data_IF_843430627019
#
_entry.id   IF_843430627019
#
_cell.length_a   1.000
_cell.length_b   1.000
_cell.length_c   1.000
_cell.angle_alpha   90.00
_cell.angle_beta   90.00
_cell.angle_gamma   90.00
#
_symmetry.space_group_name_H-M   'P 1'
#
loop_
_entity.id
_entity.type
_entity.pdbx_description
1 polymer ?
#
# COMPACT_ATOMS: atom_id res chain seq x y z
N UNK A 1 8.19 -12.71 4.71
CA UNK A 1 9.17 -13.15 6.47
C UNK A 1 8.71 -14.30 6.44
N UNK A 2 7.54 -14.81 6.14
CA UNK A 2 7.09 -16.43 6.67
C UNK A 2 7.80 -17.59 5.81
N UNK A 3 8.45 -17.04 4.56
CA UNK A 3 9.79 -18.05 4.35
C UNK A 3 10.83 -17.95 5.45
N UNK A 4 11.84 -17.36 5.64
CA UNK A 4 12.16 -17.43 6.94
C UNK A 4 12.31 -18.16 7.98
N UNK A 5 10.85 -18.02 8.53
CA UNK A 5 10.14 -18.75 9.65
C UNK A 5 10.27 -20.20 9.42
N UNK A 6 9.95 -20.87 8.21
CA UNK A 6 9.57 -22.37 8.10
C UNK A 6 11.00 -23.03 7.55
N UNK A 7 12.19 -21.71 7.07
CA UNK A 7 13.10 -22.17 6.11
C UNK A 7 14.38 -21.18 7.04
N UNK A 8 14.73 -21.84 8.00
CA UNK A 8 15.80 -20.31 8.48
C UNK A 8 17.02 -20.61 7.88
N UNK A 9 17.51 -21.64 7.09
CA UNK A 9 18.69 -21.84 6.62
C UNK A 9 18.30 -22.22 5.04
N UNK A 10 17.75 -21.68 4.50
CA UNK A 10 17.75 -21.53 3.12
C UNK A 10 18.29 -20.65 2.42
N UNK A 11 18.30 -19.52 3.30
CA UNK A 11 19.13 -18.14 3.18
C UNK A 11 20.31 -17.70 4.26
N UNK A 12 21.32 -17.42 3.58
CA UNK A 12 21.97 -16.25 4.90
C UNK A 12 21.93 -15.41 5.50
N UNK A 13 21.15 -14.33 4.59
CA UNK A 13 20.51 -12.90 4.79
C UNK A 13 19.13 -12.47 4.17
N UNK A 14 18.87 -11.36 4.87
CA UNK A 14 17.54 -10.90 4.00
C UNK A 14 17.61 -9.28 4.31
N UNK A 15 17.11 -9.00 3.31
CA UNK A 15 16.30 -7.31 3.32
C UNK A 15 15.39 -7.47 2.74
N UNK A 16 14.55 -7.21 3.30
CA UNK A 16 13.16 -6.51 4.06
C UNK A 16 12.53 -5.21 3.75
N UNK A 17 12.33 -5.23 2.32
CA UNK A 17 10.94 -3.67 2.23
C UNK A 17 10.27 -3.57 2.79
N UNK A 18 9.51 -2.50 3.03
CA UNK A 18 8.05 -2.00 3.56
C UNK A 18 7.83 -3.27 3.92
N UNK A 19 7.96 -4.21 4.78
CA UNK A 19 7.20 -5.39 5.13
C UNK A 19 6.51 -4.85 6.64
N UNK A 20 4.89 -5.39 6.81
CA UNK A 20 3.95 -4.90 7.12
C UNK A 20 3.72 -6.46 8.10
N UNK A 21 3.70 -5.90 9.52
CA UNK A 21 3.13 -7.02 10.71
C UNK A 21 1.94 -6.57 11.13
N UNK A 22 0.76 -6.13 10.28
CA UNK A 22 -0.76 -5.78 10.90
C UNK A 22 -1.15 -6.63 12.00
N UNK A 23 -2.71 -6.12 12.75
CA UNK A 23 -2.59 -6.39 14.06
C UNK A 23 -4.30 -7.29 13.82
N UNK A 24 -4.49 -7.32 12.86
CA UNK A 24 -6.45 -7.96 12.50
C UNK A 24 -6.37 -7.31 11.40
N UNK A 25 -7.83 -7.78 11.19
CA UNK A 25 -8.08 -7.31 9.93
C UNK A 25 -8.93 -6.27 9.45
N UNK A 26 -8.51 -5.13 10.50
CA UNK A 26 -8.44 -3.58 10.56
C UNK A 26 -7.55 -2.77 11.20
N UNK A 27 -6.46 -3.02 10.79
CA UNK A 27 -5.23 -2.84 11.21
C UNK A 27 -5.43 -0.76 10.86
N UNK A 28 -5.71 0.17 12.16
CA UNK A 28 -5.68 1.70 12.14
C UNK A 28 -4.11 2.33 12.12
N UNK A 29 -3.02 1.57 12.24
CA UNK A 29 -1.74 1.77 12.96
C UNK A 29 -1.04 2.79 11.42
N UNK A 30 -1.90 2.11 10.24
CA UNK A 30 -0.79 3.40 8.93
C UNK A 30 -1.82 4.46 9.03
N UNK A 31 -3.29 4.55 9.29
CA UNK A 31 -4.23 5.40 9.35
C UNK A 31 -4.11 6.54 10.18
N UNK A 32 -3.47 5.81 11.38
CA UNK A 32 -3.26 7.15 12.75
C UNK A 32 -2.13 7.61 12.09
N UNK A 33 -1.09 6.74 11.70
CA UNK A 33 0.35 7.38 10.89
C UNK A 33 0.43 8.39 9.98
N UNK A 34 -0.40 8.41 9.06
CA UNK A 34 -0.73 9.41 8.27
C UNK A 34 -0.86 10.69 8.68
N UNK A 35 -2.16 10.64 9.67
CA UNK A 35 -2.41 11.78 10.66
C UNK A 35 -1.10 12.24 11.52
N UNK A 36 0.35 11.69 11.52
CA UNK A 36 1.41 12.10 12.01
C UNK A 36 2.44 12.52 11.17
N UNK A 37 2.21 11.95 9.92
CA UNK A 37 3.23 12.35 8.83
C UNK A 37 2.89 13.77 7.85
N UNK A 38 1.29 13.77 8.12
CA UNK A 38 0.62 15.22 7.25
C UNK A 38 1.08 16.29 8.14
N UNK A 39 1.31 17.14 7.37
CA UNK A 39 0.33 18.77 8.19
C UNK A 39 -1.01 18.79 8.17
N UNK A 40 -1.68 19.48 9.23
CA UNK A 40 -2.84 19.81 9.13
C UNK A 40 -3.87 19.75 8.34
N UNK A 41 -2.96 20.57 7.27
CA UNK A 41 -3.64 21.14 6.29
C UNK A 41 -3.80 20.02 4.65
N UNK A 42 -3.10 19.35 4.88
CA UNK A 42 -2.75 18.69 3.87
C UNK A 42 -3.92 17.26 4.23
N UNK A 43 -3.50 16.47 5.37
CA UNK A 43 -4.92 15.76 5.69
C UNK A 43 -6.46 15.99 5.88
N UNK A 44 -6.79 17.53 6.18
CA UNK A 44 -8.18 17.78 5.41
C UNK A 44 -8.03 17.93 4.61
N UNK A 45 -7.57 18.52 3.57
CA UNK A 45 -7.05 18.71 1.86
C UNK A 45 -7.51 17.01 1.34
N UNK A 46 -6.90 15.72 2.11
CA UNK A 46 -7.20 14.69 1.86
C UNK A 46 -8.71 14.63 1.62
N UNK A 47 -9.25 14.61 2.88
CA UNK A 47 -10.80 14.88 3.50
C UNK A 47 -11.74 15.07 2.53
N UNK A 48 -11.71 16.50 1.97
CA UNK A 48 -12.11 17.04 1.26
C UNK A 48 -12.08 17.08 -0.18
N UNK A 49 -11.03 16.28 -0.71
CA UNK A 49 -10.99 15.50 -1.67
C UNK A 49 -11.30 14.51 -1.80
N UNK A 50 -11.27 13.88 -1.34
CA UNK A 50 -12.67 12.70 -0.89
C UNK A 50 -14.09 12.88 -1.20
N UNK A 51 -14.58 13.82 -0.34
CA UNK A 51 -15.89 14.05 -0.17
C UNK A 51 -16.34 15.09 -1.37
N UNK A 52 -15.05 15.49 -2.59
CA UNK A 52 -15.52 16.50 -3.52
C UNK A 52 -15.82 15.07 -4.87
N UNK A 53 -14.95 14.37 -4.51
CA UNK A 53 -15.30 13.24 -5.64
C UNK A 53 -16.38 12.11 -5.88
N UNK A 54 -16.97 12.09 -4.04
CA UNK A 54 -17.92 11.19 -3.95
C UNK A 54 -19.43 12.37 -4.25
N UNK A 55 -19.28 13.93 -3.75
CA UNK A 55 -20.38 14.63 -3.90
C UNK A 55 -20.58 15.34 -5.59
N UNK A 56 -19.46 15.23 -6.14
CA UNK A 56 -19.54 15.00 -7.75
C UNK A 56 -20.02 14.19 -8.60
N UNK A 57 -20.12 13.19 -8.11
CA UNK A 57 -20.24 11.67 -8.70
C UNK A 57 -21.05 11.60 -10.03
N UNK A 58 -21.83 12.39 -10.20
CA UNK A 58 -22.50 12.38 -11.87
C UNK A 58 -21.49 12.50 -12.49
N UNK A 59 -20.41 13.64 -12.51
CA UNK A 59 -19.25 14.21 -12.49
C UNK A 59 -18.16 13.73 -13.04
N UNK A 60 -17.82 12.99 -12.12
CA UNK A 60 -16.74 12.16 -12.41
C UNK A 60 -16.93 10.69 -12.67
N UNK A 61 -17.85 10.00 -12.61
CA UNK A 61 -18.08 8.69 -13.07
C UNK A 61 -17.79 8.68 -14.25
N UNK A 62 -18.18 9.56 -15.55
CA UNK A 62 -17.94 9.37 -16.92
C UNK A 62 -16.55 8.88 -16.95
N UNK A 63 -15.90 9.50 -16.39
CA UNK A 63 -14.29 9.46 -16.31
C UNK A 63 -13.96 8.09 -16.18
N UNK A 64 -14.49 7.61 -15.31
CA UNK A 64 -14.39 5.86 -14.93
C UNK A 64 -15.05 5.05 -15.41
N UNK A 65 -16.17 5.18 -16.26
CA UNK A 65 -17.05 4.34 -17.22
C UNK A 65 -15.81 4.50 -18.55
N UNK A 66 -14.95 5.63 -18.69
CA UNK A 66 -14.35 5.61 -20.41
C UNK A 66 -13.09 5.03 -19.79
N UNK A 67 -12.05 4.95 -18.51
CA UNK A 67 -11.25 3.83 -17.92
C UNK A 67 -11.56 3.06 -18.07
N UNK A 68 -12.99 1.98 -18.34
CA UNK A 68 -12.88 0.61 -17.57
C UNK A 68 -13.01 0.12 -19.54
N UNK A 69 -13.79 0.76 -20.20
CA UNK A 69 -14.50 0.55 -21.49
C UNK A 69 -12.76 0.81 -22.34
N UNK A 70 -12.11 1.80 -22.22
CA UNK A 70 -10.73 2.16 -22.81
C UNK A 70 -10.04 0.67 -22.10
N UNK A 71 -9.89 -0.02 -21.16
CA UNK A 71 -9.05 -1.12 -20.77
C UNK A 71 -9.18 -1.83 -21.28
N UNK A 72 -11.16 -2.08 -21.54
CA UNK A 72 -11.47 -3.51 -21.90
C UNK A 72 -10.81 -3.56 -23.66
N UNK A 73 -10.87 -2.71 -23.85
CA UNK A 73 -10.73 -2.47 -25.65
C UNK A 73 -9.15 -2.90 -26.04
N UNK A 74 -8.39 -1.71 -25.50
CA UNK A 74 -6.94 -2.01 -25.59
C UNK A 74 -5.84 -2.85 -24.66
N UNK A 75 -6.34 -3.36 -23.62
CA UNK A 75 -5.55 -3.85 -22.68
C UNK A 75 -6.44 -5.50 -21.90
N UNK A 76 -7.74 -5.43 -22.33
CA UNK A 76 -8.74 -6.87 -22.57
C UNK A 76 -9.30 -7.04 -21.03
N UNK A 77 -9.24 -5.96 -20.21
CA UNK A 77 -9.42 -6.30 -18.54
C UNK A 77 -10.93 -6.56 -18.56
N UNK A 78 -11.26 -6.93 -17.60
CA UNK A 78 -12.90 -7.48 -17.71
C UNK A 78 -13.09 -6.49 -16.24
N UNK A 79 -14.59 -6.44 -16.38
CA UNK A 79 -15.03 -5.97 -15.44
C UNK A 79 -16.05 -6.29 -14.51
N UNK A 80 -16.55 -6.91 -13.86
CA UNK A 80 -17.75 -6.85 -12.86
C UNK A 80 -18.38 -6.18 -12.27
N UNK A 81 -17.32 -5.32 -11.52
CA UNK A 81 -17.34 -4.16 -10.38
C UNK A 81 -18.18 -3.44 -11.56
N UNK A 82 -19.33 -2.54 -10.81
CA UNK A 82 -19.67 -1.32 -11.47
C UNK A 82 -19.03 -0.25 -11.35
N UNK A 83 -19.21 1.07 -12.01
CA UNK A 83 -18.20 2.02 -11.97
C UNK A 83 -18.44 2.75 -10.61
N UNK A 84 -19.81 2.94 -10.04
CA UNK A 84 -19.64 3.08 -8.79
C UNK A 84 -18.96 2.67 -7.23
N UNK A 85 -19.07 1.48 -7.10
CA UNK A 85 -18.48 0.72 -6.73
C UNK A 85 -16.94 1.03 -6.48
N UNK A 86 -16.69 0.85 -7.94
CA UNK A 86 -15.23 1.21 -8.39
C UNK A 86 -14.71 2.54 -7.40
N UNK A 87 -15.55 3.57 -8.01
CA UNK A 87 -15.39 4.97 -7.46
C UNK A 87 -15.60 4.50 -6.10
N UNK A 88 -16.03 3.92 -5.25
CA UNK A 88 -16.23 4.43 -3.85
C UNK A 88 -14.82 3.45 -3.34
N UNK A 89 -14.48 2.03 -3.43
CA UNK A 89 -13.24 1.62 -3.08
C UNK A 89 -11.94 2.59 -3.05
N UNK A 90 -11.78 3.02 -4.26
CA UNK A 90 -10.98 4.02 -5.14
C UNK A 90 -10.33 4.68 -3.90
N UNK A 91 -11.51 6.06 -3.91
CA UNK A 91 -11.94 6.77 -3.04
C UNK A 91 -11.47 6.61 -1.51
N UNK A 92 -11.97 5.15 -0.70
CA UNK A 92 -11.24 4.37 0.37
C UNK A 92 -10.27 4.76 0.50
N UNK A 93 -9.06 3.84 -0.62
CA UNK A 93 -7.63 3.54 -0.64
C UNK A 93 -7.51 5.06 -0.91
N UNK A 94 -7.56 6.06 -1.60
CA UNK A 94 -6.94 7.11 -1.94
C UNK A 94 -5.89 7.72 -0.55
N UNK A 95 -6.10 7.97 0.91
CA UNK A 95 -5.39 8.62 1.81
C UNK A 95 -4.25 7.36 1.80
N UNK A 96 -4.64 6.50 1.65
CA UNK A 96 -3.26 5.21 2.04
C UNK A 96 -2.26 5.49 1.08
N UNK A 97 -2.81 5.18 -0.56
CA UNK A 97 -2.02 5.46 -2.35
C UNK A 97 -1.39 6.78 -1.85
N UNK A 98 -1.88 7.81 -1.13
CA UNK A 98 -1.24 9.42 -1.70
C UNK A 98 -0.15 9.50 -1.19
N UNK A 99 -0.25 8.55 -0.08
CA UNK A 99 1.98 8.44 0.80
C UNK A 99 2.42 7.34 0.43
N UNK A 100 1.76 6.54 -0.12
CA UNK A 100 2.70 5.14 -0.76
C UNK A 100 3.49 5.23 -1.52
N UNK A 101 3.00 5.98 -2.93
CA UNK A 101 3.65 5.73 -4.07
C UNK A 101 4.20 6.78 -5.17
N UNK A 102 4.95 7.14 -4.56
CA UNK A 102 5.35 8.75 -4.73
C UNK A 102 6.63 9.33 -4.92
N UNK A 103 8.04 8.75 -4.50
CA UNK A 103 9.05 8.48 -4.86
C UNK A 103 9.63 9.91 -3.75
N UNK A 104 8.73 10.02 -2.29
CA UNK A 104 8.64 10.99 -1.22
C UNK A 104 8.69 12.71 -2.06
N UNK A 105 8.14 12.64 -3.29
CA UNK A 105 7.23 13.61 -3.86
C UNK A 105 5.88 14.00 -3.87
N UNK A 106 5.07 14.01 -2.57
CA UNK A 106 3.76 14.59 -2.78
C UNK A 106 3.49 15.33 -3.87
N UNK A 107 2.24 14.64 -4.67
CA UNK A 107 1.31 15.43 -5.68
C UNK A 107 0.21 16.50 -5.05
N UNK A 108 0.20 17.84 -5.50
CA UNK A 108 -0.43 18.42 -5.07
C UNK A 108 -1.36 18.55 -5.25
N UNK A 109 -2.75 18.21 -4.21
CA UNK A 109 -3.92 18.30 -4.89
C UNK A 109 -4.44 19.27 -5.21
N UNK A 110 -5.59 18.95 -6.05
CA UNK A 110 -6.36 20.27 -6.34
C UNK A 110 -7.02 20.62 -5.96
N UNK A 111 -7.43 22.22 -6.26
CA UNK A 111 -8.70 22.84 -5.69
C UNK A 111 -10.00 22.16 -5.58
N UNK A 112 -11.07 21.66 -4.59
CA UNK A 112 -12.05 21.07 -4.73
C UNK A 112 -13.33 21.48 -5.91
N UNK A 113 -12.72 23.42 -6.28
CA UNK A 113 -13.64 23.95 -7.52
C UNK A 113 -13.04 23.43 -9.14
N UNK A 114 -11.63 23.05 -8.94
CA UNK A 114 -11.21 22.74 -10.30
C UNK A 114 -12.33 21.21 -11.27
N UNK A 115 -12.09 21.61 -12.30
CA UNK A 115 -12.99 20.86 -13.42
C UNK A 115 -13.14 18.87 -12.97
N UNK A 116 -14.34 18.20 -13.01
CA UNK A 116 -14.19 16.82 -13.04
C UNK A 116 -13.14 16.16 -13.75
N UNK A 117 -12.30 16.52 -14.58
CA UNK A 117 -11.39 16.15 -15.64
C UNK A 117 -10.15 16.12 -15.05
N UNK A 118 -9.75 17.40 -14.40
CA UNK A 118 -8.77 17.78 -13.31
C UNK A 118 -8.61 17.00 -12.19
N UNK A 119 -10.10 16.96 -11.64
CA UNK A 119 -10.13 15.85 -10.22
C UNK A 119 -9.77 14.33 -10.23
N UNK A 120 -10.53 14.16 -11.42
CA UNK A 120 -9.73 12.50 -12.03
C UNK A 120 -8.75 11.96 -12.22
N UNK A 121 -7.79 13.26 -13.16
CA UNK A 121 -6.71 12.89 -13.35
C UNK A 121 -5.40 12.82 -12.35
N UNK A 122 -5.69 13.72 -11.40
CA UNK A 122 -5.37 13.93 -10.26
C UNK A 122 -5.37 12.58 -9.31
N UNK A 123 -6.46 11.96 -8.73
CA UNK A 123 -8.09 11.07 -8.70
C UNK A 123 -6.74 9.39 -9.18
N UNK A 124 -6.83 9.76 -10.63
CA UNK A 124 -5.70 8.39 -11.11
C UNK A 124 -4.71 8.59 -11.12
N UNK A 125 -4.04 9.54 -11.06
CA UNK A 125 -2.45 9.24 -10.87
C UNK A 125 -2.33 8.59 -9.35
N UNK A 126 -3.04 9.20 -8.60
CA UNK A 126 -2.53 8.54 -7.12
C UNK A 126 -3.11 7.17 -6.92
N UNK A 127 -4.67 6.89 -7.00
CA UNK A 127 -5.06 5.42 -7.64
C UNK A 127 -5.50 4.95 -8.54
N UNK A 128 -4.13 4.10 -8.99
CA UNK A 128 -4.79 3.67 -10.31
C UNK A 128 -6.29 2.58 -10.21
N UNK A 129 -6.56 2.36 -10.91
CA UNK A 129 -8.03 1.79 -11.18
C UNK A 129 -7.81 0.38 -11.49
N UNK A 130 -7.01 -0.03 -12.22
CA UNK A 130 -6.78 -1.31 -12.79
C UNK A 130 -6.91 -2.85 -11.61
N UNK A 131 -6.51 -2.36 -10.49
CA UNK A 131 -6.72 -3.23 -9.45
C UNK A 131 -7.89 -4.07 -9.04
N UNK A 132 -8.73 -3.40 -9.31
CA UNK A 132 -10.68 -3.32 -9.21
C UNK A 132 -10.51 -3.83 -10.54
N UNK A 133 -10.03 -4.56 -11.69
CA UNK A 133 -10.55 -5.56 -12.62
C UNK A 133 -10.81 -7.18 -12.16
N UNK A 134 -11.43 -7.70 -12.90
CA UNK A 134 -11.37 -8.84 -12.68
C UNK A 134 -10.00 -9.94 -12.87
N UNK A 135 -9.63 -9.30 -13.59
CA UNK A 135 -8.07 -10.08 -14.25
C UNK A 135 -6.38 -9.67 -12.93
N UNK A 136 -7.45 -8.41 -12.01
CA UNK A 136 -5.78 -8.22 -10.96
C UNK A 136 -6.41 -9.16 -9.69
N UNK A 137 -8.40 -8.88 -9.40
CA UNK A 137 -8.52 -9.61 -8.71
C UNK A 137 -8.29 -11.16 -8.62
N UNK A 138 -8.21 -11.78 -9.96
CA UNK A 138 -8.03 -13.42 -9.95
C UNK A 138 -6.66 -13.45 -9.98
N UNK A 139 -5.70 -12.87 -10.32
CA UNK A 139 -4.33 -12.64 -9.82
C UNK A 139 -3.87 -12.20 -8.16
N UNK A 140 -4.64 -11.57 -7.51
CA UNK A 140 -4.54 -11.21 -6.35
C UNK A 140 -5.61 -11.85 -5.40
N UNK A 141 -6.61 -13.23 -5.82
CA UNK A 141 -7.05 -13.34 -4.68
C UNK A 141 -6.48 -14.17 -3.86
N UNK A 142 -5.71 -15.24 -4.08
CA UNK A 142 -4.88 -15.57 -2.84
C UNK A 142 -4.16 -15.34 -2.02
N UNK A 143 -3.92 -13.81 -2.27
CA UNK A 143 -3.32 -12.89 -1.29
C UNK A 143 -4.29 -12.21 -0.66
N UNK A 144 -5.30 -11.82 -0.69
CA UNK A 144 -5.89 -11.37 -0.34
C UNK A 144 -6.52 -12.56 0.72
N UNK A 145 -7.44 -13.42 0.31
CA UNK A 145 -7.36 -14.67 1.43
C UNK A 145 -6.89 -14.90 2.52
N UNK A 146 -4.92 -14.46 2.19
CA UNK A 146 -4.15 -14.80 3.13
C UNK A 146 -4.33 -14.05 3.99
N UNK A 147 -4.32 -12.69 3.51
CA UNK A 147 -4.45 -11.14 4.01
C UNK A 147 -5.61 -11.69 5.74
N UNK A 148 -7.05 -11.84 4.69
CA UNK A 148 -8.16 -11.94 5.58
C UNK A 148 -8.16 -13.11 6.58
N UNK A 149 -7.42 -14.36 6.44
CA UNK A 149 -7.43 -15.44 7.39
C UNK A 149 -6.20 -15.57 8.15
N UNK A 150 -5.17 -14.69 7.99
CA UNK A 150 -3.68 -14.59 8.49
C UNK A 150 -2.94 -14.05 9.19
N UNK A 151 -3.11 -12.76 8.26
CA UNK A 151 -2.09 -11.48 7.55
C UNK A 151 -2.69 -10.04 8.19
N UNK A 152 -3.72 -10.00 8.21
CA UNK A 152 -4.79 -8.78 8.41
C UNK A 152 -4.61 -8.11 7.14
N UNK A 153 -5.41 -6.87 7.33
CA UNK A 153 -5.55 -6.05 6.44
C UNK A 153 -5.75 -4.13 7.18
N UNK A 154 -5.09 -3.15 6.40
CA UNK A 154 -5.47 -1.91 6.45
C UNK A 154 -6.48 -1.61 6.68
N UNK A 155 -6.84 -0.75 7.51
CA UNK A 155 -8.59 -0.09 8.08
C UNK A 155 -8.11 0.97 7.22
N UNK A 156 -9.80 1.34 6.93
CA UNK A 156 -10.17 2.66 6.12
C UNK A 156 -11.01 3.61 7.34
N UNK A 157 -10.56 5.15 6.82
CA UNK A 157 -10.73 6.42 7.31
C UNK A 157 -12.18 6.45 6.92
N UNK A 158 -13.01 6.24 7.46
CA UNK A 158 -14.41 6.54 6.10
C UNK A 158 -15.29 7.63 7.43
N UNK A 159 -15.12 7.62 8.00
CA UNK A 159 -15.90 8.78 9.03
C UNK A 159 -16.79 10.29 8.52
N UNK A 160 -15.69 10.86 7.81
CA UNK A 160 -16.36 12.30 7.25
C UNK A 160 -17.06 11.55 5.45
N UNK A 161 -16.68 10.93 5.22
CA UNK A 161 -17.71 10.00 3.95
C UNK A 161 -18.53 9.07 3.51
N UNK A 162 -18.85 8.63 5.13
CA UNK A 162 -19.59 7.39 4.93
C UNK A 162 -21.38 7.48 4.68
N UNK A 163 -21.53 8.88 4.99
CA UNK A 163 -23.19 9.71 4.41
C UNK A 163 -23.18 9.29 2.87
N UNK A 164 -21.99 9.53 1.70
CA UNK A 164 -21.89 10.06 0.72
C UNK A 164 -21.53 8.68 0.05
N UNK A 165 -21.18 7.73 0.83
CA UNK A 165 -20.99 5.52 0.25
C UNK A 165 -22.41 5.50 0.01
N UNK A 166 -22.52 4.84 -0.97
CA UNK A 166 -24.26 4.65 -1.83
C UNK A 166 -24.00 2.84 -2.21
N UNK A 167 -23.47 2.65 -2.44
CA UNK A 167 -22.90 1.31 -2.81
C UNK A 167 -22.56 0.40 -1.85
N UNK A 168 -21.13 0.64 -1.15
CA UNK A 168 -20.53 0.20 -0.12
C UNK A 168 -21.43 0.21 1.04
N UNK A 169 -21.67 -0.64 1.97
CA UNK A 169 -21.99 -1.15 3.57
C UNK A 169 -20.57 -1.52 4.37
N UNK A 170 -20.56 -0.49 5.35
CA UNK A 170 -20.06 -0.25 5.89
C UNK A 170 -20.01 -1.29 6.93
N UNK A 171 -21.82 -1.39 7.47
CA UNK A 171 -22.03 -1.91 8.81
C UNK A 171 -22.19 -3.64 8.48
N UNK A 172 -21.71 -4.21 7.37
CA UNK A 172 -21.77 -5.47 6.80
C UNK A 172 -20.77 -6.37 6.82
N UNK A 173 -19.56 -5.66 6.81
CA UNK A 173 -18.20 -5.99 6.80
C UNK A 173 -17.02 -5.66 7.37
N UNK A 174 -15.85 -7.14 8.14
CA UNK A 174 -15.44 -6.32 8.92
C UNK A 174 -14.11 -5.24 7.98
N UNK A 175 -14.18 -5.59 6.87
CA UNK A 175 -12.84 -4.72 5.59
C UNK A 175 -13.63 -4.91 3.94
N UNK A 176 -14.79 -4.20 3.76
CA UNK A 176 -15.74 -4.08 2.59
C UNK A 176 -14.43 -3.92 1.32
N UNK A 177 -13.41 -3.46 1.00
CA UNK A 177 -12.71 -3.64 0.08
C UNK A 177 -11.96 -5.14 -0.01
N UNK A 178 -11.38 -5.60 0.99
CA UNK A 178 -10.33 -6.47 0.94
C UNK A 178 -11.84 -7.77 0.96
N UNK A 179 -12.71 -7.71 1.22
CA UNK A 179 -14.14 -9.28 0.99
C UNK A 179 -14.17 -8.99 -0.38
N UNK A 180 -14.13 -7.75 -0.74
CA UNK A 180 -14.69 -7.92 -2.62
C UNK A 180 -13.79 -8.24 -3.02
N UNK A 181 -11.68 -8.31 -2.83
CA UNK A 181 -11.11 -8.70 -3.56
C UNK A 181 -10.85 -9.79 -3.30
N UNK A 182 -11.61 -10.70 -2.66
CA UNK A 182 -11.32 -11.97 -1.86
C UNK A 182 -12.13 -13.13 -2.50
N UNK A 183 -11.41 -14.08 -2.60
CA UNK A 183 -12.23 -14.99 -3.37
C UNK A 183 -13.67 -15.58 -2.55
N UNK A 184 -14.23 -15.71 -3.69
CA UNK A 184 -15.97 -15.82 -3.17
C UNK A 184 -16.56 -16.86 -3.25
N UNK A 185 -17.34 -17.36 -2.17
CA UNK A 185 -18.19 -18.58 -1.49
C UNK A 185 -16.89 -19.54 -0.73
N UNK A 186 -15.58 -18.63 -0.46
CA UNK A 186 -15.00 -19.79 0.77
C UNK A 186 -15.22 -18.92 1.81
N UNK A 187 -15.13 -20.12 2.58
CA UNK A 187 -14.82 -18.91 4.29
C UNK A 187 -13.78 -19.05 4.24
N UNK A 188 -13.63 -17.48 4.89
CA UNK A 188 -12.67 -16.97 6.01
C UNK A 188 -12.87 -16.77 7.43
N UNK A 189 -12.28 -17.72 7.88
CA UNK A 189 -12.01 -17.55 8.89
C UNK A 189 -10.55 -17.07 9.58
N UNK A 190 -10.72 -16.01 10.08
CA UNK A 190 -9.39 -15.49 10.55
C UNK A 190 -8.74 -15.82 11.78
N UNK A 191 -7.25 -16.11 11.95
CA UNK A 191 -6.76 -16.82 12.91
C UNK A 191 -5.42 -15.73 13.21
N UNK A 192 -5.56 -15.31 14.46
CA UNK A 192 -4.37 -14.40 14.63
C UNK A 192 -3.08 -14.67 15.13
N UNK A 193 -3.20 -16.22 15.73
CA UNK A 193 -2.00 -16.76 16.17
C UNK A 193 -0.60 -16.79 15.04
N UNK A 194 -1.06 -16.37 13.86
CA UNK A 194 0.01 -16.85 12.64
C UNK A 194 0.99 -15.58 12.13
N UNK A 195 0.22 -14.22 12.35
CA UNK A 195 0.97 -13.52 12.42
C UNK A 195 1.89 -12.84 13.82
N UNK A 196 1.00 -13.64 14.84
CA UNK A 196 1.35 -13.44 16.34
C UNK A 196 2.96 -14.45 16.82
N UNK A 197 2.97 -15.93 15.95
CA UNK A 197 3.75 -16.78 15.67
C UNK A 197 4.83 -15.86 15.05
N UNK A 198 5.02 -15.82 13.96
CA UNK A 198 5.91 -14.97 12.95
C UNK A 198 6.57 -14.12 13.51
N UNK A 199 5.89 -13.10 14.25
CA UNK A 199 6.40 -12.21 15.20
C UNK A 199 7.49 -12.20 16.27
N UNK A 200 6.88 -13.22 17.23
CA UNK A 200 7.66 -13.65 17.88
C UNK A 200 8.61 -14.15 17.86
N UNK A 201 9.29 -15.30 16.29
CA UNK A 201 10.10 -15.67 16.02
C UNK A 201 11.06 -14.56 15.67
N UNK A 202 10.29 -14.00 14.66
CA UNK A 202 11.30 -12.79 14.16
C UNK A 202 12.06 -11.73 15.32
N UNK A 203 11.69 -11.55 16.93
CA UNK A 203 12.05 -11.22 17.82
C UNK A 203 13.00 -12.28 18.52
N UNK A 204 13.00 -13.43 18.76
CA UNK A 204 13.35 -14.16 19.23
C UNK A 204 14.98 -14.99 18.14
N UNK A 205 14.47 -15.07 17.34
CA UNK A 205 15.18 -16.53 15.90
C UNK A 205 15.35 -15.32 14.38
N UNK A 206 14.85 -14.42 14.59
CA UNK A 206 15.35 -13.46 13.07
C UNK A 206 16.30 -13.04 12.88
N UNK A 207 17.64 -13.68 12.90
CA UNK A 207 19.08 -13.32 12.77
C UNK A 207 19.02 -12.95 11.08
N UNK A 208 20.17 -11.79 11.07
CA UNK A 208 20.32 -11.67 9.44
C UNK A 208 19.36 -10.95 8.79
N UNK A 209 18.38 -10.22 9.16
CA UNK A 209 17.56 -9.20 8.39
C UNK A 209 17.58 -8.05 8.67
N UNK A 210 17.32 -7.27 8.17
CA UNK A 210 17.74 -5.92 7.57
C UNK A 210 16.12 -5.71 7.23
N UNK A 211 15.17 -4.98 8.15
CA UNK A 211 14.30 -4.70 7.26
C UNK A 211 14.10 -2.53 7.57
N UNK A 212 14.05 -2.55 5.96
CA UNK A 212 13.81 -1.09 5.73
C UNK A 212 12.67 -0.37 5.20
N UNK A 213 12.43 0.74 5.55
CA UNK A 213 11.43 1.72 5.29
C UNK A 213 11.49 2.61 5.15
N UNK A 214 10.55 3.63 4.21
CA UNK A 214 10.40 4.94 3.97
C UNK A 214 9.37 5.42 4.88
N UNK A 215 10.17 6.77 5.80
CA UNK A 215 9.64 7.50 6.91
C UNK A 215 8.15 7.89 6.18
N UNK A 216 7.95 8.09 4.99
CA UNK A 216 6.65 8.71 4.65
C UNK A 216 5.28 7.84 4.37
N UNK A 217 5.76 6.54 4.20
CA UNK A 217 5.22 5.11 3.91
C UNK A 217 4.31 4.63 5.21
N UNK A 218 3.33 4.90 4.75
CA UNK A 218 1.79 4.46 6.29
C UNK A 218 2.15 3.08 6.85
N UNK A 219 2.60 2.06 5.71
CA UNK A 219 2.77 0.51 6.55
C UNK A 219 4.35 0.72 7.27
N UNK A 220 4.93 1.81 7.43
CA UNK A 220 6.14 1.60 8.44
C UNK A 220 5.68 1.65 9.82
N UNK A 221 4.55 2.40 10.57
CA UNK A 221 3.60 2.47 11.37
C UNK A 221 3.80 0.66 12.04
N UNK A 222 3.52 -0.17 11.05
CA UNK A 222 3.13 -1.52 11.22
C UNK A 222 4.70 -2.62 11.45
N UNK A 223 5.92 -1.85 11.27
CA UNK A 223 7.28 -2.34 11.25
C UNK A 223 6.99 -3.04 12.51
N UNK A 224 8.20 -4.41 12.14
CA UNK A 224 8.55 -5.13 13.78
C UNK A 224 9.10 -4.32 14.61
N UNK A 225 8.98 -4.76 15.67
CA UNK A 225 9.26 -4.24 17.00
C UNK A 225 10.87 -5.15 17.12
N UNK A 226 11.37 -4.50 17.48
CA UNK A 226 12.94 -5.08 18.14
C UNK A 226 13.39 -4.82 19.29
N UNK A 227 13.73 -6.24 19.79
CA UNK A 227 14.23 -5.86 21.45
C UNK A 227 15.61 -5.93 21.36
N UNK A 228 16.29 -5.03 21.49
CA UNK A 228 17.74 -4.42 21.65
C UNK A 228 18.47 -5.89 22.18
N UNK A 229 19.10 -6.51 21.51
CA UNK A 229 20.36 -7.44 21.85
C UNK A 229 19.31 -9.24 21.90
N UNK A 230 18.43 -8.94 21.14
CA UNK A 230 17.34 -10.24 21.04
C UNK A 230 17.87 -10.94 20.11
N UNK A 231 18.27 -10.06 18.85
CA UNK A 231 18.65 -10.58 17.23
C UNK A 231 19.79 -9.76 17.05
N UNK A 232 20.31 -9.73 15.63
CA UNK A 232 21.34 -9.04 15.11
C UNK A 232 20.00 -8.17 14.02
N UNK A 233 19.45 -8.55 14.14
CA UNK A 233 18.74 -7.69 12.89
C UNK A 233 18.52 -6.50 13.16
N UNK A 234 18.48 -5.37 12.13
CA UNK A 234 18.25 -4.41 11.61
C UNK A 234 16.77 -3.74 10.88
N UNK A 235 16.20 -2.58 12.12
CA UNK A 235 15.55 -1.65 11.34
C UNK A 235 15.88 -0.66 11.54
N UNK A 236 15.80 0.06 9.97
CA UNK A 236 15.71 1.03 9.46
C UNK A 236 15.08 1.63 8.58
N UNK A 237 15.17 3.31 9.09
CA UNK A 237 14.08 3.92 8.26
C UNK A 237 14.51 5.14 7.53
N UNK A 238 14.49 5.62 6.29
CA UNK A 238 15.07 6.46 5.54
C UNK A 238 13.84 7.62 5.63
N UNK A 239 14.57 8.75 6.25
CA UNK A 239 13.58 10.33 5.90
C UNK A 239 13.51 10.51 4.64
N UNK A 240 11.97 11.28 4.34
CA UNK A 240 11.51 12.03 3.12
C UNK A 240 11.03 10.61 2.12
N UNK A 241 11.59 9.30 2.42
CA UNK A 241 11.25 8.48 1.17
C UNK A 241 9.75 7.60 1.69
N UNK A 242 9.18 6.78 0.83
CA UNK A 242 7.90 6.66 0.81
C UNK A 242 8.16 4.79 0.90
N UNK A 243 6.84 3.93 -0.13
CA UNK A 243 7.04 2.51 -0.17
C UNK A 243 8.31 1.98 -1.24
N UNK A 244 8.27 2.89 -1.88
CA UNK A 244 9.54 2.49 -3.11
C UNK A 244 11.20 2.77 -2.52
N UNK A 245 10.95 2.58 -0.67
CA UNK A 245 12.91 2.92 -0.95
C UNK A 245 13.53 1.62 -1.26
N UNK A 246 14.84 2.28 -1.94
CA UNK A 246 15.61 0.79 -1.93
C UNK A 246 17.16 0.97 -1.33
N UNK A 247 17.78 0.06 -1.28
CA UNK A 247 18.72 0.56 -0.59
C UNK A 247 19.74 1.34 -1.44
N UNK A 248 19.76 1.74 -2.91
CA UNK A 248 20.58 2.25 -3.39
C UNK A 248 20.28 4.06 -3.32
N UNK A 249 19.28 4.20 -2.40
CA UNK A 249 18.86 5.32 -2.41
C UNK A 249 18.79 5.56 -0.86
N UNK A 250 18.92 4.51 -0.10
CA UNK A 250 19.32 4.96 1.70
C UNK A 250 20.36 5.30 2.27
N UNK A 251 20.25 6.79 2.35
CA UNK A 251 21.67 7.90 2.65
C UNK A 251 22.58 6.73 3.94
N UNK A 252 22.09 5.82 4.86
CA UNK A 252 23.04 5.04 5.52
C UNK A 252 22.78 3.59 5.14
N UNK A 253 23.36 3.47 3.57
CA UNK A 253 23.46 2.14 2.59
C UNK A 253 24.78 1.40 3.71
N UNK A 254 25.91 1.96 3.69
CA UNK A 254 26.75 1.08 4.46
C UNK A 254 26.30 0.25 5.46
N UNK A 255 25.38 0.79 6.40
CA UNK A 255 25.16 0.18 7.09
C UNK A 255 24.29 -1.47 7.40
N UNK A 256 23.93 -1.58 5.65
CA UNK A 256 23.02 -2.70 5.43
C UNK A 256 24.88 -3.46 4.66
N UNK A 257 25.22 -2.88 3.98
CA UNK A 257 26.11 -3.06 3.46
C UNK A 257 27.17 -4.05 4.30
N UNK A 258 27.86 -3.34 5.66
CA UNK A 258 28.62 -4.10 6.40
C UNK A 258 27.63 -4.93 7.68
N UNK A 259 26.49 -5.12 7.56
CA UNK A 259 25.86 -6.36 8.09
C UNK A 259 25.91 -7.48 7.60
N UNK A 260 25.46 -7.29 6.10
CA UNK A 260 25.23 -8.16 5.19
C UNK A 260 27.19 -8.97 4.83
N UNK A 261 27.25 -7.96 4.82
CA UNK A 261 29.44 -8.61 4.57
C UNK A 261 29.66 -9.14 6.19
N UNK A 262 29.60 -8.72 6.91
CA UNK A 262 29.96 -9.66 8.31
C UNK A 262 28.94 -11.13 8.33
N UNK A 263 27.71 -11.21 8.13
CA UNK A 263 26.72 -12.10 8.27
C UNK A 263 27.27 -13.02 7.22
N UNK A 264 27.74 -13.07 6.45
CA UNK A 264 28.13 -13.74 4.79
C UNK A 264 29.80 -13.96 5.04
N UNK A 265 30.44 -13.41 5.47
CA UNK A 265 31.79 -13.54 5.85
C UNK A 265 32.50 -13.28 4.27
N UNK A 266 32.03 -12.23 3.83
CA UNK A 266 33.41 -11.51 2.71
C UNK A 266 32.34 -10.47 2.15
N UNK A 267 33.55 -9.56 1.60
CA UNK A 267 32.96 -8.34 1.28
C UNK A 267 31.82 -8.08 0.03
N UNK A 268 31.26 -7.37 0.56
CA UNK A 268 29.89 -6.72 -0.17
C UNK A 268 30.23 -5.50 -1.17
N UNK A 269 30.22 -5.19 -2.07
CA UNK A 269 30.69 -4.06 -2.98
C UNK A 269 28.84 -3.23 -2.82
N UNK A 270 28.68 -1.98 -2.50
CA UNK A 270 27.46 -1.51 -3.56
C UNK A 270 26.94 -1.59 -4.92
N UNK A 271 25.96 -1.58 -4.33
CA UNK A 271 25.19 -1.63 -5.64
C UNK A 271 25.36 0.06 -6.55
N UNK A 272 26.36 -0.14 -7.71
CA UNK A 272 26.19 1.38 -8.04
C UNK A 272 25.13 1.87 -8.97
N UNK A 273 24.48 2.84 -8.64
CA UNK A 273 23.29 3.38 -9.29
C UNK A 273 23.49 3.30 -10.89
N UNK A 274 22.79 2.56 -11.88
CA UNK A 274 22.86 2.84 -13.16
C UNK A 274 22.24 4.61 -13.46
N UNK A 275 23.18 5.32 -14.08
CA UNK A 275 22.89 6.67 -13.86
C UNK A 275 21.34 6.88 -15.05
N UNK A 276 20.39 7.90 -14.40
CA UNK A 276 18.91 8.00 -15.34
C UNK A 276 18.10 6.92 -15.83
N UNK A 277 17.74 6.54 -14.53
CA UNK A 277 16.25 5.39 -14.09
C UNK A 277 15.54 6.93 -13.39
N UNK A 278 14.79 7.30 -13.70
CA UNK A 278 13.45 7.96 -13.00
C UNK A 278 12.40 6.94 -12.39
N UNK A 279 12.21 6.59 -11.46
CA UNK A 279 11.19 5.89 -11.21
C UNK A 279 9.77 6.32 -12.17
N UNK A 280 9.08 5.51 -12.89
CA UNK A 280 8.59 5.88 -14.06
C UNK A 280 7.18 7.00 -13.68
N UNK A 281 7.38 8.30 -14.44
CA UNK A 281 6.24 8.69 -14.77
C UNK A 281 5.16 7.54 -15.39
N UNK A 282 4.05 7.76 -14.33
CA UNK A 282 2.43 6.82 -14.79
C UNK A 282 2.44 7.28 -16.26
N UNK A 283 1.98 6.87 -17.03
CA UNK A 283 1.35 7.28 -18.31
C UNK A 283 0.33 8.48 -17.93
N UNK A 284 0.78 9.38 -18.09
CA UNK A 284 -0.54 10.43 -17.91
C UNK A 284 -2.20 10.11 -19.25
N UNK A 285 -2.80 9.65 -18.88
CA UNK A 285 -4.32 9.43 -20.11
C UNK A 285 -4.51 10.85 -19.99
N UNK A 286 -3.96 11.53 -21.69
CA UNK A 286 -4.65 12.24 -22.38
C UNK A 286 -5.71 11.98 -23.11
N UNK A 287 -6.92 12.56 -22.72
CA UNK A 287 -7.89 12.12 -23.53
C UNK A 287 -8.19 12.84 -25.15
N UNK A 288 -7.72 12.17 -25.70
CA UNK A 288 -7.53 12.25 -26.89
C UNK A 288 -9.42 12.80 -27.46
N UNK A 289 -9.24 14.27 -27.64
CA UNK A 289 -10.80 14.76 -28.69
C UNK A 289 -11.15 14.22 -29.83
#
# INVERSE_FOLDING_TARGET
>A
MSHRRFYPNDVEATVAYSTPFLSGQNDFRPIDYIKTISEDSTYEKIKMFQEVLLRRRSEILPYVNYFMNYTAYNYYYNWSLNADLILELAVMDYPFEYWSYHDGDLIEIPDTSESAETLFDHFYQVVTLDYLSDNYIDYFEPSVYQSMTELGAVAYDTDHIKDLLTIVDLDGSVNYNYEILAPQDVEMIYNPDVLTDLQNWLRSDGNNIVYLYGELDPITSTAIDLSAGATNALKLIQAGEDHYIGIENFDEADQVYNALSNWMGFEIEPLVKPAGISNGERPMFKLLE
#
